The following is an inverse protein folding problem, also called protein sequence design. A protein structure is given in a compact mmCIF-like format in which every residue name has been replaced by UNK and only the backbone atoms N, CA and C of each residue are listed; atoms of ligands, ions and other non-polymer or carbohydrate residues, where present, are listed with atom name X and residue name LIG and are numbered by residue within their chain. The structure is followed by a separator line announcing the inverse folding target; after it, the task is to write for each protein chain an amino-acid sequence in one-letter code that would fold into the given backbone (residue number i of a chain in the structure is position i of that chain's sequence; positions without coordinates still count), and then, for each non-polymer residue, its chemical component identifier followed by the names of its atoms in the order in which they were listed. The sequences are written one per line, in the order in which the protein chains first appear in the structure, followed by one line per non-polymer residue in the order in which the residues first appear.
data_IF_106278811131
#
_entry.id   IF_106278811131
#
_cell.length_a   1.000
_cell.length_b   1.000
_cell.length_c   1.000
_cell.angle_alpha   90.00
_cell.angle_beta   90.00
_cell.angle_gamma   90.00
#
_symmetry.space_group_name_H-M   'P 1'
#
loop_
_entity.id
_entity.type
_entity.pdbx_description
1 polymer ?
#
# COMPACT_ATOMS: atom_id res chain seq x y z
N UNK A 1 -11.21 21.68 -1.04
CA UNK A 1 -10.15 21.42 -1.77
C UNK A 1 -10.05 20.78 -2.93
N UNK A 2 -9.86 21.77 -4.09
CA UNK A 2 -10.55 21.00 -5.19
C UNK A 2 -8.94 20.66 -5.98
N UNK A 3 -8.51 19.30 -6.17
CA UNK A 3 -7.78 18.53 -6.85
C UNK A 3 -8.66 18.30 -8.07
N UNK A 4 -9.10 18.87 -8.95
CA UNK A 4 -9.00 18.09 -10.17
C UNK A 4 -7.47 17.78 -10.72
N UNK A 5 -7.26 16.44 -10.63
CA UNK A 5 -7.70 15.71 -11.82
C UNK A 5 -8.12 14.54 -11.74
N UNK A 6 -9.43 14.44 -12.32
CA UNK A 6 -10.19 13.62 -12.46
C UNK A 6 -9.30 12.32 -13.14
N UNK A 7 -8.57 12.01 -13.03
CA UNK A 7 -7.42 11.05 -13.43
C UNK A 7 -8.02 9.81 -13.74
N UNK A 8 -8.32 8.96 -15.14
CA UNK A 8 -9.04 7.86 -15.24
C UNK A 8 -8.47 7.08 -14.29
N UNK A 9 -9.58 6.27 -13.20
CA UNK A 9 -9.34 5.35 -12.19
C UNK A 9 -8.61 4.05 -12.94
N UNK A 10 -8.54 3.89 -14.04
CA UNK A 10 -7.83 2.94 -14.55
C UNK A 10 -5.83 3.29 -14.84
N UNK A 11 -5.96 4.92 -14.94
CA UNK A 11 -4.54 5.02 -15.28
C UNK A 11 -3.88 4.74 -13.97
N UNK A 12 -4.61 5.15 -13.00
CA UNK A 12 -3.83 4.75 -11.96
C UNK A 12 -3.45 3.84 -11.08
N UNK A 13 -4.71 2.67 -11.27
CA UNK A 13 -4.42 1.09 -11.03
C UNK A 13 -2.86 0.90 -12.06
N UNK A 14 -3.24 1.06 -13.33
CA UNK A 14 -2.17 0.88 -14.07
C UNK A 14 -0.52 1.85 -13.61
N UNK A 15 -0.57 2.54 -13.15
CA UNK A 15 0.58 3.70 -13.01
C UNK A 15 1.34 2.39 -11.07
N UNK A 16 0.11 2.29 -10.71
CA UNK A 16 0.75 1.51 -9.48
C UNK A 16 1.07 -0.20 -9.42
N UNK A 17 0.43 -0.48 -10.94
CA UNK A 17 0.92 -1.87 -11.16
C UNK A 17 2.41 -1.83 -11.66
N UNK A 18 2.69 -1.05 -12.19
CA UNK A 18 4.47 -0.58 -12.59
C UNK A 18 5.04 -0.53 -11.63
N UNK A 19 4.72 0.75 -10.61
CA UNK A 19 5.51 1.00 -9.16
C UNK A 19 5.39 -0.60 -8.78
N UNK A 20 4.66 -1.15 -8.18
CA UNK A 20 4.65 -2.61 -7.69
C UNK A 20 5.30 -3.63 -8.51
N UNK A 21 5.30 -3.66 -9.70
CA UNK A 21 5.55 -4.95 -10.47
C UNK A 21 4.86 -5.75 -10.45
N UNK A 22 3.75 -5.95 -9.94
CA UNK A 22 2.69 -7.02 -10.09
C UNK A 22 1.60 -6.60 -10.25
N UNK A 23 0.83 -6.87 -10.78
CA UNK A 23 -1.04 -6.87 -11.67
C UNK A 23 -1.69 -6.83 -10.35
N UNK A 24 -2.77 -5.89 -10.80
CA UNK A 24 -3.80 -5.59 -9.80
C UNK A 24 -4.98 -5.72 -10.39
N UNK A 25 -5.77 -6.79 -9.95
CA UNK A 25 -7.18 -6.56 -10.25
C UNK A 25 -8.06 -5.68 -10.83
N UNK A 26 -8.54 -5.82 -11.74
CA UNK A 26 -9.57 -4.71 -12.89
C UNK A 26 -10.70 -3.85 -11.75
N UNK A 27 -10.97 -4.54 -10.85
CA UNK A 27 -12.00 -4.58 -9.62
C UNK A 27 -11.61 -3.37 -8.56
N UNK A 28 -10.55 -3.65 -8.34
CA UNK A 28 -9.46 -2.46 -7.42
C UNK A 28 -9.28 -1.16 -7.95
N UNK A 29 -9.39 0.07 -6.72
CA UNK A 29 -9.26 1.31 -7.20
C UNK A 29 -8.58 1.73 -6.21
N UNK A 30 -7.71 3.20 -6.78
CA UNK A 30 -6.76 3.35 -5.69
C UNK A 30 -6.94 5.04 -6.08
N UNK A 31 -6.77 5.79 -4.99
CA UNK A 31 -6.37 7.38 -5.62
C UNK A 31 -5.87 7.73 -4.87
N UNK A 32 -4.76 8.81 -6.24
CA UNK A 32 -3.62 9.33 -5.64
C UNK A 32 -3.65 10.45 -4.17
N UNK A 33 -2.67 10.87 -3.75
CA UNK A 33 -1.33 10.13 -4.06
C UNK A 33 -1.13 8.88 -3.01
N UNK A 34 -0.67 8.01 -3.76
CA UNK A 34 -0.17 6.74 -2.97
C UNK A 34 1.46 6.47 -2.84
N UNK A 35 1.64 6.49 -1.78
CA UNK A 35 3.42 6.00 -1.19
C UNK A 35 3.58 4.83 -1.17
N UNK A 36 4.92 3.92 -1.47
CA UNK A 36 5.42 2.96 -1.03
C UNK A 36 7.12 3.27 -1.40
N UNK A 37 8.07 2.52 -0.24
CA UNK A 37 9.42 2.44 -0.16
C UNK A 37 9.77 1.80 -1.27
N UNK A 38 9.69 0.29 -1.27
CA UNK A 38 10.04 -0.19 -2.19
C UNK A 38 9.19 -0.61 -3.32
N UNK A 39 7.99 -1.24 -3.23
CA UNK A 39 6.39 -1.14 -4.06
C UNK A 39 6.66 -2.68 -4.08
N UNK A 40 7.89 -3.60 -4.92
CA UNK A 40 7.81 -4.73 -5.11
C UNK A 40 6.84 -6.20 -4.24
N UNK A 41 7.14 -5.51 -2.89
CA UNK A 41 6.44 -6.63 -1.75
C UNK A 41 4.85 -6.59 -1.49
N UNK A 42 4.14 -5.60 -2.29
CA UNK A 42 3.00 -5.30 -2.21
C UNK A 42 1.94 -6.35 -2.98
N UNK A 43 1.05 -6.93 -1.97
CA UNK A 43 -0.26 -7.40 -2.72
C UNK A 43 -1.32 -7.21 -2.43
N UNK A 44 -1.91 -6.72 -3.96
CA UNK A 44 -3.57 -6.39 -3.74
C UNK A 44 -4.04 -7.05 -4.33
N UNK A 45 -5.07 -7.69 -3.38
CA UNK A 45 -6.39 -8.45 -3.52
C UNK A 45 -7.65 -7.79 -4.91
N UNK A 46 -8.88 -8.44 -5.21
CA UNK A 46 -9.36 -8.15 -6.05
C UNK A 46 -10.70 -6.95 -5.04
N UNK A 47 -11.70 -5.97 -5.66
CA UNK A 47 -12.49 -5.55 -5.28
C UNK A 47 -12.00 -4.56 -3.85
N UNK A 48 -10.85 -4.08 -4.28
CA UNK A 48 -9.56 -3.27 -3.22
C UNK A 48 -10.05 -1.98 -3.61
N UNK A 49 -10.58 -1.41 -2.44
CA UNK A 49 -10.49 0.42 -2.70
C UNK A 49 -9.29 0.79 -1.31
N UNK A 50 -8.52 1.85 -1.85
CA UNK A 50 -7.57 2.50 -1.67
C UNK A 50 -7.36 4.07 -1.91
N UNK A 51 -8.01 4.46 -0.59
CA UNK A 51 -7.78 6.27 -0.68
C UNK A 51 -6.58 7.17 -0.71
N UNK A 52 -6.74 8.13 -0.92
CA UNK A 52 -6.24 9.40 -0.56
C UNK A 52 -4.90 8.91 0.58
N UNK A 53 -3.73 9.15 0.06
CA UNK A 53 -2.66 9.69 0.94
C UNK A 53 -2.35 8.51 1.75
N UNK A 54 -2.36 7.17 1.66
CA UNK A 54 -2.30 5.85 2.35
C UNK A 54 -0.44 5.36 1.55
N UNK A 55 0.39 5.02 3.20
CA UNK A 55 1.52 5.17 3.13
C UNK A 55 2.16 3.68 3.01
N UNK A 56 2.56 2.97 2.21
CA UNK A 56 3.24 1.46 2.24
C UNK A 56 4.65 1.46 2.49
N UNK A 57 5.00 1.45 3.77
CA UNK A 57 6.41 1.03 4.42
C UNK A 57 6.55 -0.37 3.96
N UNK A 58 7.16 -1.07 2.61
CA UNK A 58 6.97 -2.20 2.33
C UNK A 58 8.01 -3.66 2.23
N UNK A 59 9.06 -3.19 3.12
CA UNK A 59 10.40 -3.52 3.24
C UNK A 59 9.61 -5.21 4.04
N UNK A 60 9.35 -5.15 4.58
CA UNK A 60 8.64 -6.22 5.57
C UNK A 60 7.51 -7.08 4.67
N UNK A 61 6.93 -6.17 3.84
CA UNK A 61 5.59 -7.11 2.83
C UNK A 61 4.75 -6.69 3.27
N UNK A 62 3.68 -6.40 2.33
CA UNK A 62 2.41 -5.91 2.97
C UNK A 62 1.41 -6.76 2.11
N UNK A 63 0.40 -8.07 2.33
CA UNK A 63 -1.25 -8.72 2.00
C UNK A 63 -2.03 -7.77 2.22
N UNK A 64 -3.15 -7.19 0.90
CA UNK A 64 -4.39 -6.95 1.17
C UNK A 64 -5.00 -7.97 0.53
N UNK A 65 -5.78 -8.56 1.14
CA UNK A 65 -7.09 -9.35 1.08
C UNK A 65 -8.04 -8.53 0.06
N UNK A 66 -9.10 -9.66 0.06
CA UNK A 66 -10.16 -9.00 -1.06
C UNK A 66 -11.20 -8.24 -0.49
N UNK A 67 -11.56 -7.38 -1.68
CA UNK A 67 -13.15 -6.67 -0.78
C UNK A 67 -12.46 -5.83 0.84
N UNK A 68 -11.28 -5.44 0.85
CA UNK A 68 -10.90 -4.08 1.64
C UNK A 68 -11.03 -3.14 1.46
N UNK A 69 -11.19 -2.32 2.34
CA UNK A 69 -11.95 -0.47 2.28
C UNK A 69 -10.78 -0.03 3.38
N UNK A 70 -9.56 0.37 2.64
CA UNK A 70 -8.39 1.62 3.22
C UNK A 70 -9.11 2.81 3.00
N UNK A 71 -9.13 3.87 4.03
CA UNK A 71 -9.37 5.30 4.05
C UNK A 71 -7.91 5.50 4.32
N UNK A 72 -8.51 7.11 4.42
CA UNK A 72 -7.52 8.49 3.97
C UNK A 72 -6.36 8.27 4.70
N UNK A 73 -5.09 8.55 4.17
CA UNK A 73 -3.44 8.44 5.41
C UNK A 73 -3.77 7.40 6.25
N UNK A 74 -4.42 6.28 6.09
CA UNK A 74 -3.93 4.76 6.11
C UNK A 74 -2.33 4.94 6.06
N UNK A 75 -1.32 4.43 7.20
CA UNK A 75 -0.42 4.04 6.96
C UNK A 75 0.15 2.60 7.57
N UNK A 76 0.70 2.08 6.60
CA UNK A 76 1.39 0.73 6.95
C UNK A 76 2.63 0.60 7.14
N UNK A 77 3.03 0.15 8.30
CA UNK A 77 4.20 0.46 8.63
C UNK A 77 4.56 -1.34 8.78
N UNK A 78 5.71 -1.46 7.98
CA UNK A 78 6.14 -3.22 8.26
C UNK A 78 7.90 -3.51 8.78
N UNK A 79 8.15 -2.13 9.59
CA UNK A 79 9.51 -1.95 10.03
C UNK A 79 9.30 -1.68 11.57
N UNK A 80 10.24 -2.23 11.95
CA UNK A 80 10.31 -2.07 13.32
C UNK A 80 11.78 -1.88 13.97
N UNK A 81 12.29 -1.27 14.55
CA UNK A 81 14.41 -1.05 15.04
C UNK A 81 14.32 -1.57 16.51
N UNK A 82 15.61 -2.43 16.74
CA UNK A 82 15.47 -2.56 17.81
C UNK A 82 15.39 -1.14 18.87
N UNK A 83 15.08 -1.63 19.95
CA UNK A 83 14.59 -0.80 20.65
C UNK A 83 15.85 -0.34 21.71
N UNK A 84 16.56 -0.90 22.16
CA UNK A 84 17.87 -0.87 22.74
C UNK A 84 18.79 0.17 21.80
N UNK A 85 19.88 0.96 22.30
CA UNK A 85 19.97 2.26 21.86
C UNK A 85 21.28 1.66 21.09
N UNK A 86 21.95 0.90 22.07
CA UNK A 86 23.49 0.39 20.83
C UNK A 86 23.27 -0.66 19.85
N UNK A 87 22.04 -0.78 19.52
CA UNK A 87 21.39 -1.76 18.28
C UNK A 87 20.11 -1.07 17.49
N UNK A 88 20.08 0.08 17.88
CA UNK A 88 19.18 1.05 17.21
C UNK A 88 19.93 1.35 15.49
N UNK A 89 20.19 0.69 15.11
CA UNK A 89 20.53 0.78 13.10
C UNK A 89 19.97 -0.60 13.19
N UNK A 90 19.47 -1.76 14.05
CA UNK A 90 19.19 -3.18 13.71
C UNK A 90 17.35 -2.53 13.18
N UNK A 91 17.37 -3.61 11.96
CA UNK A 91 16.23 -3.01 11.41
C UNK A 91 15.03 -4.71 10.95
N UNK A 92 14.10 -4.36 11.83
CA UNK A 92 13.45 -6.05 11.97
C UNK A 92 11.98 -5.82 10.68
N UNK A 93 12.25 -6.32 10.07
CA UNK A 93 10.99 -6.27 8.53
C UNK A 93 9.97 -7.28 9.06
N UNK A 94 8.82 -7.12 9.30
CA UNK A 94 7.74 -8.36 9.91
C UNK A 94 6.49 -7.95 8.48
N UNK A 95 5.96 -8.91 7.84
CA UNK A 95 4.72 -8.64 7.36
C UNK A 95 3.48 -8.46 7.75
N UNK A 96 2.37 -7.27 7.32
CA UNK A 96 1.62 -7.40 7.57
C UNK A 96 0.79 -7.67 6.27
N UNK A 97 -1.00 -8.36 7.30
CA UNK A 97 -1.46 -8.65 6.26
C UNK A 97 -3.41 -8.33 6.53
N UNK A 98 -3.62 -7.43 5.77
CA UNK A 98 -4.99 -7.47 5.87
C UNK A 98 -5.84 -8.61 4.88
N UNK A 99 -6.88 -8.98 6.16
CA UNK A 99 -7.48 -10.40 5.39
C UNK A 99 -8.93 -9.47 4.90
N UNK A 100 -9.62 -10.65 4.25
CA UNK A 100 -10.89 -10.80 3.34
C UNK A 100 -11.95 -9.63 4.13
N UNK A 101 -12.42 -9.07 3.43
CA UNK A 101 -13.97 -8.03 3.67
C UNK A 101 -14.06 -7.55 4.99
N UNK A 102 -12.96 -6.61 4.68
CA UNK A 102 -12.41 -5.33 6.40
C UNK A 102 -12.69 -4.25 5.42
#
# INVERSE_FOLDING_TARGET
MNTESLEDPDDMRLRVEFLIKEMIPESTRIRQPFYTDFGKNIKIGAGVFINAGVHMQDQGGIRIGNNVLIDHQVVFASLDYDLALDKRANLYPKRIVVEDDI
#
